data_IF_417388854457
#
_entry.id   IF_417388854457
#
_cell.length_a   1.000
_cell.length_b   1.000
_cell.length_c   1.000
_cell.angle_alpha   90.00
_cell.angle_beta   90.00
_cell.angle_gamma   90.00
#
_symmetry.space_group_name_H-M   'P 1'
#
loop_
_entity.id
_entity.type
_entity.pdbx_description
1 polymer ?
#
# COMPACT_ATOMS: atom_id res chain seq x y z
N UNK A 1 4.26 -19.06 -11.98
CA UNK A 1 3.67 -18.34 -12.38
C UNK A 1 2.69 -17.81 -13.26
N UNK A 2 1.41 -17.83 -13.08
CA UNK A 2 -0.15 -17.55 -13.89
C UNK A 2 0.29 -17.37 -14.64
N UNK A 3 0.34 -18.32 -15.81
CA UNK A 3 1.26 -17.75 -17.15
C UNK A 3 0.32 -16.29 -17.89
N UNK A 4 0.97 -15.51 -18.16
CA UNK A 4 0.76 -14.39 -18.50
C UNK A 4 0.22 -12.93 -17.77
N UNK A 5 0.28 -13.03 -16.58
CA UNK A 5 0.25 -11.86 -15.36
C UNK A 5 1.70 -10.96 -15.53
N UNK A 6 1.07 -9.34 -15.27
CA UNK A 6 2.38 -8.90 -15.34
C UNK A 6 1.99 -8.55 -13.36
N UNK A 7 3.19 -7.94 -12.76
CA UNK A 7 2.67 -7.68 -11.41
C UNK A 7 3.07 -6.00 -11.61
N UNK A 8 1.96 -5.40 -10.63
CA UNK A 8 2.16 -3.38 -10.59
C UNK A 8 2.00 -3.47 -9.28
N UNK A 9 2.42 -1.78 -8.86
CA UNK A 9 2.22 -1.56 -7.66
C UNK A 9 0.86 -0.07 -7.81
N UNK A 10 0.09 -0.03 -7.39
CA UNK A 10 -0.98 0.95 -7.19
C UNK A 10 -0.48 1.61 -5.65
N UNK A 11 -0.31 2.71 -5.56
CA UNK A 11 0.17 3.53 -4.47
C UNK A 11 -0.48 5.30 -4.38
N UNK A 12 -0.44 6.02 -3.76
CA UNK A 12 -0.68 7.13 -3.59
C UNK A 12 0.38 8.76 -3.87
N UNK A 13 0.16 9.39 -4.45
CA UNK A 13 1.03 10.51 -4.95
C UNK A 13 1.30 11.39 -3.34
N UNK A 14 0.00 11.77 -2.41
CA UNK A 14 0.39 12.28 -1.29
C UNK A 14 -0.31 11.40 -0.23
N UNK A 15 0.05 11.11 1.16
CA UNK A 15 -0.13 10.49 2.07
C UNK A 15 -1.90 10.67 2.31
N UNK A 16 -3.08 9.44 1.83
CA UNK A 16 -4.22 9.72 2.02
C UNK A 16 -4.70 10.76 3.38
N UNK A 17 -4.10 10.47 4.27
CA UNK A 17 -4.72 11.13 5.87
C UNK A 17 -4.48 13.03 5.71
N UNK A 18 -3.21 13.12 4.82
CA UNK A 18 -3.58 15.13 4.35
C UNK A 18 -4.78 15.31 3.62
N UNK A 19 -5.44 14.08 3.33
CA UNK A 19 -7.21 14.94 2.82
C UNK A 19 -7.97 15.24 4.16
N UNK A 20 -7.95 14.19 4.96
CA UNK A 20 -8.74 14.77 6.47
C UNK A 20 -8.11 15.47 7.58
N UNK A 21 -6.84 15.35 7.28
CA UNK A 21 -5.51 16.49 8.36
C UNK A 21 -5.15 17.07 7.29
N UNK A 22 -4.90 17.96 6.66
CA UNK A 22 -4.41 19.02 5.84
C UNK A 22 -3.07 19.62 6.92
N UNK A 23 -3.44 19.84 8.27
CA UNK A 23 -2.42 19.96 9.17
C UNK A 23 -1.65 19.32 9.96
N UNK A 24 -1.89 18.02 8.96
CA UNK A 24 -0.94 16.44 9.48
C UNK A 24 0.55 16.81 9.18
N UNK A 25 1.59 16.98 10.48
CA UNK A 25 3.22 17.08 9.81
C UNK A 25 3.89 16.20 9.58
N UNK A 26 2.90 15.06 8.09
CA UNK A 26 3.20 13.52 8.22
C UNK A 26 4.54 13.74 7.54
N UNK A 27 5.28 13.49 7.80
CA UNK A 27 6.98 13.35 6.81
C UNK A 27 6.85 12.30 6.34
N UNK A 28 6.76 12.19 4.92
CA UNK A 28 7.13 11.29 3.82
C UNK A 28 8.92 11.15 4.11
N UNK A 29 8.76 9.68 3.64
CA UNK A 29 10.08 8.71 4.09
C UNK A 29 10.95 9.40 2.54
N UNK A 30 10.51 9.24 1.53
CA UNK A 30 11.12 9.33 0.44
C UNK A 30 9.70 10.30 -0.42
N UNK A 31 10.54 11.27 -1.45
CA UNK A 31 10.02 12.08 -2.12
C UNK A 31 9.13 10.82 -3.03
N UNK A 32 7.80 11.32 -3.66
CA UNK A 32 7.49 10.63 -4.42
C UNK A 32 8.07 9.68 -5.77
N UNK A 33 8.94 10.20 -6.58
CA UNK A 33 10.07 10.13 -7.48
C UNK A 33 10.97 8.89 -7.37
N UNK A 34 11.71 9.20 -5.62
CA UNK A 34 12.38 8.54 -5.23
C UNK A 34 11.41 6.99 -4.93
N UNK A 35 10.47 7.31 -5.18
CA UNK A 35 9.70 5.98 -4.24
C UNK A 35 9.41 5.00 -5.37
N UNK A 36 9.02 5.87 -6.42
CA UNK A 36 9.17 4.90 -8.16
C UNK A 36 10.15 4.61 -7.82
N UNK A 37 11.29 5.37 -8.26
CA UNK A 37 12.71 5.02 -8.86
C UNK A 37 13.09 3.39 -7.73
N UNK A 38 12.89 3.47 -6.59
CA UNK A 38 13.31 2.53 -5.39
C UNK A 38 12.25 1.25 -5.88
N UNK A 39 10.97 1.41 -6.43
CA UNK A 39 10.00 0.37 -6.82
C UNK A 39 10.75 -0.50 -8.21
N UNK A 40 11.43 0.68 -8.97
CA UNK A 40 11.59 0.01 -10.58
C UNK A 40 12.88 -0.52 -10.19
N UNK A 41 13.64 -0.22 -8.95
CA UNK A 41 14.99 -1.31 -9.03
C UNK A 41 14.42 -2.24 -8.52
N UNK A 42 13.37 -2.78 -7.48
CA UNK A 42 13.21 -3.86 -6.90
C UNK A 42 12.57 -4.87 -8.52
N UNK A 43 12.06 -4.13 -9.63
CA UNK A 43 11.93 -4.91 -10.84
C UNK A 43 10.08 -4.72 -10.97
N UNK A 44 9.65 -3.44 -10.12
CA UNK A 44 8.53 -3.24 -10.44
C UNK A 44 8.14 -2.51 -12.14
N UNK A 45 7.65 -3.10 -13.12
CA UNK A 45 7.58 -2.48 -14.53
C UNK A 45 6.51 -1.75 -14.77
N UNK A 46 5.26 -1.78 -13.10
CA UNK A 46 3.90 -0.77 -13.72
C UNK A 46 4.16 -0.43 -12.18
N UNK A 47 4.06 1.23 -12.18
CA UNK A 47 3.62 1.72 -10.89
C UNK A 47 2.80 2.88 -11.55
N UNK A 48 0.97 2.49 -10.75
CA UNK A 48 0.07 3.67 -10.49
C UNK A 48 0.02 4.17 -9.54
N UNK A 49 -0.04 5.82 -9.79
CA UNK A 49 -0.24 6.54 -8.83
C UNK A 49 -1.33 7.10 -8.71
N UNK A 50 -2.31 7.43 -7.55
CA UNK A 50 -3.72 7.81 -7.57
C UNK A 50 -3.50 9.03 -6.87
N UNK A 51 -4.48 10.08 -6.92
CA UNK A 51 -4.17 10.77 -5.68
C UNK A 51 -5.44 10.38 -5.14
N UNK A 52 -5.29 10.58 -3.40
CA UNK A 52 -6.69 10.00 -2.62
C UNK A 52 -7.50 11.85 -2.70
N UNK A 53 -8.79 11.33 -3.10
CA UNK A 53 -9.52 12.68 -2.80
C UNK A 53 -10.63 12.51 -2.20
N UNK A 54 -11.76 13.05 -1.54
CA UNK A 54 -13.05 13.10 -0.84
C UNK A 54 -13.48 12.23 -1.54
N UNK A 55 -13.77 12.15 -2.96
CA UNK A 55 -14.82 11.26 -3.82
C UNK A 55 -14.48 10.10 -3.46
N UNK A 56 -12.53 10.05 -3.97
CA UNK A 56 -12.08 8.52 -3.93
C UNK A 56 -12.18 7.91 -2.41
N UNK A 57 -12.20 8.45 -1.59
CA UNK A 57 -13.07 8.29 0.22
C UNK A 57 -14.25 7.47 0.21
N UNK A 58 -14.85 7.86 -0.49
CA UNK A 58 -16.25 7.22 -0.69
C UNK A 58 -16.59 6.42 -1.48
N UNK A 59 -16.08 5.94 -1.79
CA UNK A 59 -16.12 4.76 -3.03
C UNK A 59 -15.96 3.20 -1.63
N UNK A 60 -16.75 2.33 -1.65
CA UNK A 60 -17.06 1.04 -1.12
C UNK A 60 -16.12 0.04 -1.48
N UNK A 61 -15.91 -0.64 -0.73
CA UNK A 61 -14.35 -1.99 -0.94
C UNK A 61 -14.97 -2.07 -2.79
N UNK A 62 -16.09 -2.66 -2.77
CA UNK A 62 -16.36 -2.97 -3.76
C UNK A 62 -15.93 -1.97 -5.09
N UNK A 63 -16.91 -0.78 -4.93
CA UNK A 63 -16.67 0.14 -6.35
C UNK A 63 -14.97 0.07 -6.68
N UNK A 64 -14.38 0.36 -5.47
CA UNK A 64 -12.72 0.40 -5.66
C UNK A 64 -12.36 -0.47 -6.38
N UNK A 65 -12.25 -1.73 -6.01
CA UNK A 65 -12.21 -3.25 -6.65
C UNK A 65 -12.54 -3.25 -8.06
N UNK A 66 -13.95 -2.86 -8.60
CA UNK A 66 -14.29 -2.47 -9.40
C UNK A 66 -13.38 -2.21 -10.81
N UNK A 67 -13.02 -0.51 -10.31
CA UNK A 67 -12.10 0.37 -10.92
C UNK A 67 -10.73 -0.23 -11.41
N UNK A 68 -10.06 -1.48 -10.33
CA UNK A 68 -9.33 -1.58 -10.39
C UNK A 68 -9.39 -2.83 -11.52
N UNK A 69 -10.11 -3.76 -11.44
CA UNK A 69 -10.66 -4.65 -12.37
C UNK A 69 -10.86 -4.41 -13.86
N UNK A 70 -11.40 -3.03 -13.96
CA UNK A 70 -11.78 -2.15 -14.90
C UNK A 70 -10.53 -2.08 -15.88
N UNK A 71 -10.12 -1.15 -15.29
CA UNK A 71 -8.83 -0.24 -15.74
C UNK A 71 -7.18 -1.29 -15.71
N UNK A 72 -7.18 -1.84 -14.90
CA UNK A 72 -6.08 -2.69 -14.37
C UNK A 72 -5.94 -3.81 -14.67
N UNK A 73 -7.62 -4.89 -15.45
CA UNK A 73 -7.65 -5.77 -15.52
C UNK A 73 -6.70 -6.74 -14.26
N UNK A 74 -7.36 -6.29 -13.18
CA UNK A 74 -6.42 -7.08 -12.03
C UNK A 74 -7.45 -8.15 -11.23
N UNK A 75 -6.51 -9.34 -11.85
CA UNK A 75 -6.67 -10.98 -11.28
C UNK A 75 -6.10 -11.23 -10.24
N UNK A 76 -5.39 -10.76 -9.19
CA UNK A 76 -4.96 -10.78 -8.29
C UNK A 76 -4.47 -9.73 -7.33
N UNK A 77 -5.07 -9.38 -5.84
CA UNK A 77 -4.64 -8.52 -5.29
C UNK A 77 -3.80 -9.42 -3.56
N UNK A 78 -2.45 -8.33 -3.54
CA UNK A 78 -1.49 -8.47 -2.90
C UNK A 78 -1.11 -7.39 -1.99
N UNK A 79 -1.45 -8.00 -0.35
CA UNK A 79 -1.55 -7.11 0.90
C UNK A 79 -0.85 -7.26 2.09
N UNK A 80 -0.40 -6.21 2.71
CA UNK A 80 -0.04 -6.32 4.15
C UNK A 80 -1.50 -6.30 5.31
N UNK A 81 -0.80 -7.01 6.32
CA UNK A 81 -1.58 -7.51 7.46
C UNK A 81 -2.71 -6.32 8.22
N UNK A 82 -1.94 -5.51 7.62
CA UNK A 82 -3.45 -3.88 8.31
C UNK A 82 -3.63 -3.55 7.28
N UNK A 83 -3.69 -4.18 5.96
CA UNK A 83 -4.15 -3.06 5.16
C UNK A 83 -5.62 -3.34 4.44
N UNK A 84 -6.45 -1.98 4.36
CA UNK A 84 -7.99 -2.13 4.08
C UNK A 84 -8.20 -1.03 3.07
N UNK A 85 -8.97 -0.93 2.72
CA UNK A 85 -9.80 0.13 1.31
C UNK A 85 -11.41 0.15 1.47
N UNK A 86 -11.88 0.85 1.13
CA UNK A 86 -13.38 1.46 0.70
C UNK A 86 -13.83 2.25 1.73
N UNK A 87 -14.64 2.30 1.71
CA UNK A 87 -15.08 3.60 2.66
C UNK A 87 -15.67 2.89 3.94
N UNK A 88 -14.67 3.70 5.07
CA UNK A 88 -14.98 3.54 6.72
C UNK A 88 -13.78 2.27 6.89
N UNK A 89 -12.82 1.92 5.68
CA UNK A 89 -12.41 0.66 6.00
C UNK A 89 -12.56 -0.90 5.79
N UNK A 90 -14.26 -1.28 5.32
CA UNK A 90 -14.71 -2.14 5.19
C UNK A 90 -13.89 -3.14 4.38
N UNK A 91 -13.45 -2.82 3.43
CA UNK A 91 -12.18 -3.87 2.47
C UNK A 91 -11.49 -4.26 3.35
N UNK A 92 -11.15 -4.77 4.62
CA UNK A 92 -9.94 -5.48 5.41
C UNK A 92 -9.88 -7.05 4.31
N UNK A 93 -9.23 -7.61 4.96
CA UNK A 93 -8.41 -8.74 4.56
C UNK A 93 -9.76 -9.83 4.40
N UNK A 94 -10.24 -9.87 5.13
CA UNK A 94 -11.90 -10.88 5.01
C UNK A 94 -12.89 -10.20 4.12
N UNK A 95 -12.64 -9.04 4.37
CA UNK A 95 -13.92 -8.30 2.98
C UNK A 95 -13.46 -8.38 1.65
N UNK A 96 -11.93 -8.38 1.48
CA UNK A 96 -11.37 -8.50 0.08
C UNK A 96 -11.26 -9.91 -0.53
N UNK A 97 -11.18 -10.99 0.27
CA UNK A 97 -11.46 -12.29 0.47
C UNK A 97 -12.67 -12.70 -0.28
N UNK A 98 -13.63 -12.45 0.21
CA UNK A 98 -14.90 -12.14 -0.07
C UNK A 98 -15.31 -12.15 -1.07
N UNK A 99 -15.21 -10.76 -1.27
CA UNK A 99 -15.24 -10.02 -3.16
C UNK A 99 -14.53 -10.64 -3.63
N UNK A 100 -13.35 -11.11 -3.55
CA UNK A 100 -12.41 -11.74 -4.84
C UNK A 100 -13.10 -13.44 -5.01
N UNK A 101 -14.16 -14.12 -4.33
CA UNK A 101 -15.01 -14.95 -4.46
C UNK A 101 -16.11 -14.44 -5.50
N UNK A 102 -16.59 -13.54 -5.52
CA UNK A 102 -18.02 -13.08 -5.86
C UNK A 102 -17.20 -12.34 -7.24
N UNK A 103 -15.79 -11.52 -7.13
CA UNK A 103 -15.41 -11.12 -8.41
C UNK A 103 -14.40 -11.41 -9.04
N UNK A 104 -14.26 -12.64 -9.02
CA UNK A 104 -13.10 -13.45 -9.98
C UNK A 104 -11.90 -13.04 -9.66
N UNK A 105 -11.46 -12.62 -8.41
CA UNK A 105 -9.68 -12.23 -8.70
C UNK A 105 -9.39 -13.05 -6.93
N UNK A 106 -8.42 -13.30 -6.85
CA UNK A 106 -7.29 -13.85 -5.53
C UNK A 106 -7.04 -12.94 -4.37
N UNK A 107 -6.54 -12.94 -3.32
CA UNK A 107 -6.24 -12.07 -2.29
C UNK A 107 -4.91 -12.73 -1.62
N UNK A 108 -3.74 -12.38 -1.59
CA UNK A 108 -2.70 -12.75 -0.98
C UNK A 108 -2.25 -12.13 0.48
N UNK A 109 -1.98 -11.82 1.83
CA UNK A 109 -1.83 -11.64 2.40
C UNK A 109 -0.30 -11.67 2.99
N UNK A 110 0.61 -11.07 2.94
CA UNK A 110 1.93 -10.97 3.07
C UNK A 110 2.14 -11.02 4.76
N UNK A 111 2.72 -11.66 4.98
CA UNK A 111 3.34 -11.46 6.27
C UNK A 111 4.24 -10.45 7.01
N UNK A 112 4.15 -9.53 8.17
CA UNK A 112 4.86 -8.66 8.27
C UNK A 112 6.33 -8.66 8.54
N UNK A 113 7.24 -8.02 7.87
CA UNK A 113 8.44 -8.53 8.01
C UNK A 113 8.86 -8.09 9.26
N UNK A 114 9.54 -8.58 10.45
CA UNK A 114 10.24 -8.37 11.41
C UNK A 114 11.65 -8.60 11.54
N UNK A 115 12.31 -7.16 12.24
CA UNK A 115 13.65 -7.22 12.36
C UNK A 115 13.64 -7.12 13.97
N UNK A 116 14.77 -7.81 14.51
CA UNK A 116 14.96 -7.90 15.89
C UNK A 116 13.87 -7.71 16.60
N UNK A 117 12.95 -8.90 16.40
CA UNK A 117 11.78 -9.09 17.07
C UNK A 117 10.38 -7.91 17.39
N UNK A 118 10.72 -6.59 16.24
CA UNK A 118 9.81 -5.48 16.21
C UNK A 118 9.53 -5.60 14.78
N UNK A 119 8.39 -5.03 14.74
CA UNK A 119 8.14 -4.98 13.14
C UNK A 119 8.29 -3.43 12.36
N UNK A 120 9.10 -4.01 10.97
CA UNK A 120 9.26 -2.84 10.11
C UNK A 120 8.21 -2.59 9.63
N UNK A 121 8.23 -0.84 9.58
CA UNK A 121 6.83 -0.17 9.55
C UNK A 121 7.13 1.35 8.81
N UNK A 122 6.75 2.33 8.36
CA UNK A 122 7.13 3.27 8.29
C UNK A 122 6.84 4.38 9.63
N UNK A 123 5.52 4.05 10.48
CA UNK A 123 5.91 4.56 11.57
C UNK A 123 7.24 4.41 12.67
N UNK A 124 7.15 2.85 12.78
CA UNK A 124 8.56 2.74 13.40
C UNK A 124 10.04 3.09 12.57
N UNK A 125 10.09 3.19 11.61
CA UNK A 125 11.25 4.22 10.67
C UNK A 125 11.55 5.40 11.35
N UNK A 126 9.87 5.72 11.17
CA UNK A 126 10.15 7.69 11.41
C UNK A 126 10.32 8.03 13.16
N UNK A 127 10.06 7.08 13.80
CA UNK A 127 10.34 7.20 15.21
C UNK A 127 11.76 6.96 15.55
N UNK A 128 12.34 6.21 14.80
CA UNK A 128 13.84 6.15 14.85
C UNK A 128 14.51 7.37 14.18
N UNK A 129 14.24 7.80 12.81
CA UNK A 129 14.75 9.27 12.66
C UNK A 129 14.82 10.03 13.44
N UNK A 130 13.46 10.26 14.10
CA UNK A 130 12.97 11.47 14.89
C UNK A 130 13.91 11.36 16.02
N UNK A 131 14.72 10.48 16.31
CA UNK A 131 15.27 10.24 17.95
C UNK A 131 17.20 10.15 17.42
N UNK A 132 17.11 10.53 15.70
CA UNK A 132 18.78 10.40 15.60
C UNK A 132 19.23 8.68 15.53
N UNK A 133 18.24 8.23 15.40
CA UNK A 133 18.75 6.29 15.49
C UNK A 133 19.13 6.04 14.53
N UNK A 134 20.33 6.65 13.51
CA UNK A 134 20.41 6.39 11.95
C UNK A 134 20.91 4.80 11.46
N UNK A 135 21.35 4.19 12.59
CA UNK A 135 21.81 2.51 12.58
C UNK A 135 20.17 1.49 12.83
N UNK A 136 19.62 1.76 13.53
CA UNK A 136 18.15 0.81 13.87
C UNK A 136 17.40 1.57 12.64
N UNK A 137 17.91 2.68 11.61
CA UNK A 137 16.90 3.23 10.51
C UNK A 137 17.16 2.14 9.65
N UNK A 138 18.65 2.09 9.43
CA UNK A 138 19.58 1.82 8.04
C UNK A 138 19.38 0.14 7.80
N UNK A 139 19.18 -0.73 9.59
CA UNK A 139 18.82 -2.42 10.02
C UNK A 139 17.75 -2.08 9.47
N UNK A 140 16.31 -1.56 9.57
CA UNK A 140 15.30 -1.79 9.03
C UNK A 140 14.84 -1.62 7.88
N UNK A 141 15.70 -0.60 7.20
CA UNK A 141 15.89 -0.75 5.70
C UNK A 141 16.02 -1.90 4.83
N UNK A 142 17.33 -2.46 5.30
CA UNK A 142 18.42 -3.71 4.54
C UNK A 142 17.69 -4.78 5.02
N UNK A 143 16.79 -4.92 6.51
CA UNK A 143 16.37 -5.93 6.74
C UNK A 143 14.96 -6.73 6.64
#
# INVERSE_FOLDING_TARGET
AAEGLVSGVVTFQHHPRLVFSPQSKITCLTSLQERIRLLESLGVSHTVTLSFTPELSQLSAREFIALLKRYLRMRGLVIGPDFALGKGREGDAQGLKALGEELDFSVEVVPPRVWQGEVVSSTAIRGALSRGDVMKVQGRIQA
#
